data_IF_860012437816
#
_entry.id   IF_860012437816
#
_cell.length_a   1.000
_cell.length_b   1.000
_cell.length_c   1.000
_cell.angle_alpha   90.00
_cell.angle_beta   90.00
_cell.angle_gamma   90.00
#
_symmetry.space_group_name_H-M   'P 1'
#
loop_
_entity.id
_entity.type
_entity.pdbx_description
1 polymer ?
#
# COMPACT_ATOMS: atom_id res chain seq x y z
N UNK A 1 16.26 -8.36 -35.30
CA UNK A 1 15.60 -9.41 -34.21
C UNK A 1 15.32 -8.62 -33.06
N UNK A 2 13.59 -8.78 -32.46
CA UNK A 2 13.10 -7.92 -31.45
C UNK A 2 13.53 -8.81 -30.30
N UNK A 3 14.30 -8.51 -29.37
CA UNK A 3 14.20 -9.18 -27.95
C UNK A 3 13.34 -8.69 -26.89
N UNK A 4 12.39 -9.54 -26.37
CA UNK A 4 11.63 -8.71 -25.52
C UNK A 4 11.93 -9.61 -24.08
N UNK A 5 12.70 -9.05 -23.39
CA UNK A 5 12.78 -9.32 -21.80
C UNK A 5 11.76 -9.00 -21.28
N UNK A 6 10.63 -10.29 -21.06
CA UNK A 6 9.92 -9.83 -20.29
C UNK A 6 10.39 -10.25 -18.62
N UNK A 7 9.64 -9.56 -17.70
CA UNK A 7 10.21 -9.64 -16.29
C UNK A 7 9.23 -10.60 -15.67
N UNK A 8 9.50 -11.51 -15.35
CA UNK A 8 8.58 -12.69 -14.53
C UNK A 8 7.88 -12.08 -13.27
N UNK A 9 6.44 -12.43 -13.24
CA UNK A 9 5.86 -11.54 -12.42
C UNK A 9 6.31 -12.02 -11.19
N UNK A 10 6.27 -10.86 -9.97
CA UNK A 10 6.89 -11.13 -8.76
C UNK A 10 6.17 -10.28 -7.56
N UNK A 11 6.00 -10.51 -6.85
CA UNK A 11 5.73 -9.87 -5.75
C UNK A 11 6.63 -9.06 -4.73
N UNK A 12 6.07 -8.23 -4.12
CA UNK A 12 6.95 -7.33 -2.65
C UNK A 12 6.03 -7.01 -1.83
N UNK A 13 6.66 -6.52 -0.20
CA UNK A 13 5.27 -6.35 0.38
C UNK A 13 6.34 -5.59 1.20
N UNK A 14 5.82 -5.42 2.88
CA UNK A 14 6.28 -4.10 3.50
C UNK A 14 5.37 -4.60 4.63
N UNK A 15 5.61 -3.54 5.95
CA UNK A 15 4.43 -2.99 6.27
C UNK A 15 5.24 -1.27 6.78
N UNK A 16 3.90 -0.65 6.62
CA UNK A 16 4.03 1.06 7.21
C UNK A 16 3.50 1.29 8.50
N UNK A 17 4.40 1.88 9.39
CA UNK A 17 3.57 2.42 10.41
C UNK A 17 2.81 3.82 10.44
N UNK A 18 2.04 3.59 11.14
CA UNK A 18 1.12 4.77 10.59
C UNK A 18 1.14 5.89 12.10
N UNK A 19 1.28 6.92 11.30
CA UNK A 19 1.15 8.39 12.88
C UNK A 19 -0.20 7.87 13.35
N UNK A 20 -0.22 7.62 14.59
CA UNK A 20 -1.56 7.72 15.70
C UNK A 20 -2.00 9.06 15.64
N UNK A 21 -3.26 9.31 15.31
CA UNK A 21 -3.77 10.74 15.77
C UNK A 21 -3.98 11.46 14.96
N UNK A 22 -4.20 11.16 13.61
CA UNK A 22 -4.71 11.99 12.99
C UNK A 22 -6.09 11.22 12.51
N UNK A 23 -7.06 12.18 12.35
CA UNK A 23 -8.05 11.78 11.65
C UNK A 23 -8.25 11.15 10.10
N UNK A 24 -7.60 12.11 9.37
CA UNK A 24 -6.78 11.73 7.72
C UNK A 24 -5.50 11.78 7.78
N UNK A 25 -4.76 10.19 7.04
CA UNK A 25 -3.09 10.63 6.57
C UNK A 25 -3.51 9.90 5.33
N UNK A 26 -2.13 10.61 4.74
CA UNK A 26 -2.17 10.41 3.27
C UNK A 26 -0.13 10.33 3.37
N UNK A 27 0.02 9.17 3.01
CA UNK A 27 1.58 9.14 2.21
C UNK A 27 1.93 8.26 1.56
N UNK A 28 2.87 7.75 0.67
CA UNK A 28 3.60 7.13 0.01
C UNK A 28 4.55 6.40 0.64
N UNK A 29 4.11 5.36 -0.31
CA UNK A 29 5.37 3.77 -0.16
C UNK A 29 5.74 3.76 -1.34
N UNK A 30 7.49 3.39 -1.83
CA UNK A 30 8.02 3.31 -2.40
C UNK A 30 8.18 1.66 -2.59
N UNK A 31 7.85 1.13 -3.39
CA UNK A 31 8.30 -0.06 -3.45
C UNK A 31 9.98 -0.44 -3.56
N UNK A 32 10.30 -1.75 -2.77
CA UNK A 32 12.11 -1.50 -3.04
C UNK A 32 12.05 -1.72 -4.53
N UNK A 33 11.64 -2.42 -5.37
CA UNK A 33 12.02 -2.53 -6.54
C UNK A 33 10.77 -1.92 -7.48
N UNK A 34 11.46 -1.41 -8.55
CA UNK A 34 10.26 -0.67 -9.37
C UNK A 34 9.95 -1.57 -10.33
N UNK A 35 8.56 -1.37 -10.75
CA UNK A 35 7.53 -2.36 -11.85
C UNK A 35 7.60 -1.78 -12.94
N UNK A 36 7.69 -2.76 -14.17
CA UNK A 36 7.64 -1.75 -15.62
C UNK A 36 6.55 -1.52 -15.97
N UNK A 37 5.60 -2.25 -15.16
CA UNK A 37 4.05 -2.08 -15.35
C UNK A 37 3.60 -1.42 -14.36
N UNK A 38 2.24 -1.07 -14.43
CA UNK A 38 1.64 -1.01 -13.10
C UNK A 38 1.10 -2.18 -12.54
N UNK A 39 1.82 -2.18 -11.05
CA UNK A 39 1.18 -3.45 -10.51
C UNK A 39 -0.92 -3.67 -9.93
N UNK A 40 -1.00 -4.42 -9.28
CA UNK A 40 -1.66 -4.83 -8.15
C UNK A 40 -0.75 -4.49 -6.95
N UNK A 41 -2.06 -3.82 -5.81
CA UNK A 41 -1.70 -3.41 -4.46
C UNK A 41 -2.71 -3.86 -3.74
N UNK A 42 -2.53 -4.36 -2.99
CA UNK A 42 -3.39 -4.81 -1.91
C UNK A 42 -2.91 -3.93 -0.31
N UNK A 43 -3.59 -3.31 0.66
CA UNK A 43 -3.39 -3.25 1.64
C UNK A 43 -4.28 -4.33 2.48
N UNK A 44 -4.03 -4.25 4.08
CA UNK A 44 -4.53 -4.95 5.27
C UNK A 44 -4.21 -3.75 6.15
N UNK A 45 -5.23 -3.13 7.21
CA UNK A 45 -4.97 -2.70 8.14
C UNK A 45 -4.71 -3.30 9.49
N UNK A 46 -3.85 -3.17 9.66
CA UNK A 46 -3.73 -3.26 11.44
C UNK A 46 -3.78 -2.45 12.55
N UNK A 47 -4.37 -2.61 13.28
CA UNK A 47 -5.62 -1.75 14.09
C UNK A 47 -5.29 -2.23 15.75
N UNK A 48 -4.99 -1.05 16.73
CA UNK A 48 -5.02 -1.37 18.02
C UNK A 48 -6.62 -1.79 18.58
N UNK A 49 -7.92 -1.71 18.36
CA UNK A 49 -8.78 -1.72 18.42
C UNK A 49 -10.01 -1.26 17.10
N UNK A 50 -11.00 -2.01 17.71
CA UNK A 50 -12.29 -1.64 16.40
C UNK A 50 -12.68 -0.12 16.90
N UNK A 51 -13.11 0.62 15.90
CA UNK A 51 -13.89 1.59 16.64
C UNK A 51 -15.51 1.24 16.81
N UNK A 52 -16.03 1.48 17.79
CA UNK A 52 -17.66 1.44 18.00
C UNK A 52 -18.29 1.43 16.46
N UNK A 53 -18.21 2.35 15.83
CA UNK A 53 -18.74 2.64 14.39
C UNK A 53 -17.90 1.34 12.88
N UNK A 54 -17.05 1.18 14.09
CA UNK A 54 -16.91 0.22 12.70
C UNK A 54 -15.89 0.83 11.80
N UNK A 55 -15.28 2.26 11.63
CA UNK A 55 -14.47 3.06 11.05
C UNK A 55 -13.21 3.23 10.93
N UNK A 56 -12.73 1.44 11.01
CA UNK A 56 -11.07 1.10 10.44
C UNK A 56 -11.60 1.09 9.14
N UNK A 57 -10.73 2.37 8.17
CA UNK A 57 -10.72 2.81 6.79
C UNK A 57 -9.65 3.06 6.31
N UNK A 58 -9.01 2.32 5.41
CA UNK A 58 -7.79 3.04 4.43
C UNK A 58 -8.40 2.30 3.30
N UNK A 59 -7.28 3.12 2.11
CA UNK A 59 -7.29 2.60 0.96
C UNK A 59 -6.47 3.45 0.18
N UNK A 60 -6.58 2.71 -0.64
CA UNK A 60 -5.33 3.03 -1.90
C UNK A 60 -5.63 4.78 -2.91
N UNK A 61 -4.79 5.36 -2.71
CA UNK A 61 -5.46 7.09 -3.70
C UNK A 61 -5.00 6.93 -5.24
N UNK A 62 -3.37 6.42 -4.99
CA UNK A 62 -3.25 6.04 -6.58
C UNK A 62 -1.96 5.13 -6.51
N UNK A 63 -1.57 4.64 -7.66
CA UNK A 63 -0.50 3.72 -8.00
C UNK A 63 -0.14 4.30 -8.84
N UNK A 64 1.55 3.61 -8.89
CA UNK A 64 2.18 4.08 -10.17
C UNK A 64 3.36 3.09 -10.17
N UNK A 65 3.93 3.05 -10.97
CA UNK A 65 4.89 1.73 -11.36
C UNK A 65 6.53 2.12 -10.21
N UNK A 66 6.20 2.90 -9.20
CA UNK A 66 7.31 3.43 -8.31
C UNK A 66 7.00 3.16 -7.09
N UNK A 67 5.65 3.99 -6.89
CA UNK A 67 5.08 3.76 -5.73
C UNK A 67 3.78 3.35 -5.44
N UNK A 68 2.68 3.81 -4.06
CA UNK A 68 1.91 3.67 -4.30
C UNK A 68 1.31 4.55 -3.35
N UNK A 69 0.38 5.78 -3.59
CA UNK A 69 -0.33 6.29 -2.26
C UNK A 69 -1.33 5.93 -1.35
N UNK A 70 -1.39 5.66 -0.06
CA UNK A 70 -2.27 5.40 1.13
C UNK A 70 -3.42 6.67 1.52
N UNK A 71 -4.46 6.41 1.92
CA UNK A 71 -4.94 7.47 3.09
C UNK A 71 -5.67 6.58 3.99
N UNK A 72 -5.62 6.89 5.18
CA UNK A 72 -6.39 6.59 6.60
C UNK A 72 -7.49 7.58 7.00
N UNK A 73 -8.21 7.23 7.89
CA UNK A 73 -9.21 7.62 8.08
C UNK A 73 -9.61 7.77 9.95
N UNK A 74 -9.04 6.88 10.18
CA UNK A 74 -9.17 6.58 11.29
C UNK A 74 -7.85 6.42 12.59
N UNK A 75 -7.76 7.13 13.61
CA UNK A 75 -6.71 7.06 14.77
C UNK A 75 -6.05 5.17 15.52
N UNK A 76 -7.45 4.82 14.88
CA UNK A 76 -7.07 3.05 15.65
C UNK A 76 -5.69 2.26 14.57
N UNK A 77 -6.09 2.56 13.47
CA UNK A 77 -5.03 2.08 12.36
C UNK A 77 -3.39 2.54 13.05
N UNK A 78 -2.49 1.43 13.46
CA UNK A 78 -1.11 1.70 13.49
C UNK A 78 -0.39 1.21 12.53
N UNK A 79 -0.64 0.31 11.47
CA UNK A 79 0.31 -0.02 10.60
C UNK A 79 -0.34 -0.18 9.27
N UNK A 80 -0.09 -0.46 8.00
CA UNK A 80 -0.64 -1.07 7.27
C UNK A 80 0.49 -2.03 6.71
N UNK A 81 -0.15 -3.17 6.53
CA UNK A 81 0.53 -4.51 6.04
C UNK A 81 0.51 -4.10 4.29
N UNK A 82 1.22 -4.29 3.70
CA UNK A 82 0.88 -4.30 1.55
C UNK A 82 1.59 -5.49 1.23
N UNK A 83 1.28 -5.66 -0.14
CA UNK A 83 1.63 -6.49 -1.09
C UNK A 83 1.29 -5.86 -2.69
N UNK A 84 2.49 -5.83 -3.43
CA UNK A 84 2.48 -5.02 -4.89
C UNK A 84 2.85 -6.54 -5.75
N UNK A 85 2.36 -6.76 -6.59
CA UNK A 85 2.25 -7.67 -7.47
C UNK A 85 1.94 -7.00 -8.72
N UNK A 86 3.25 -7.53 -9.94
CA UNK A 86 3.80 -7.44 -11.04
C UNK A 86 4.48 -7.55 -11.64
N UNK A 87 5.11 -6.96 -12.87
CA UNK A 87 6.22 -7.43 -13.75
C UNK A 87 7.32 -5.70 -13.35
#
# INVERSE_FOLDING_TARGET
VIYFILRSEFSQGGKVNIIVGRNIYNDDTVYPIAFNNLPSVNIINIADTLDQDGWVTSAIKSITNLKFTYMTAQNSVTSISWIAIGN
#
